data_IF_234264272547
#
_entry.id   IF_234264272547
#
_cell.length_a   1.000
_cell.length_b   1.000
_cell.length_c   1.000
_cell.angle_alpha   90.00
_cell.angle_beta   90.00
_cell.angle_gamma   90.00
#
_symmetry.space_group_name_H-M   'P 1'
#
loop_
_entity.id
_entity.type
_entity.pdbx_description
1 polymer ?
#
# COMPACT_ATOMS: atom_id res chain seq x y z
N UNK A 1 18.25 -14.43 67.99
CA UNK A 1 18.39 -15.51 67.71
C UNK A 1 17.75 -14.81 66.17
N UNK A 2 18.69 -14.67 64.76
CA UNK A 2 18.53 -13.24 64.09
C UNK A 2 17.54 -14.18 62.64
N UNK A 3 16.90 -13.47 62.56
CA UNK A 3 15.41 -13.13 61.21
C UNK A 3 16.55 -13.15 60.22
N UNK A 4 16.21 -14.17 59.03
CA UNK A 4 16.64 -14.36 58.23
C UNK A 4 15.53 -13.80 56.67
N UNK A 5 15.47 -12.61 56.17
CA UNK A 5 14.65 -12.25 55.05
C UNK A 5 15.37 -12.45 53.84
N UNK A 6 15.11 -13.42 53.31
CA UNK A 6 15.93 -13.69 52.15
C UNK A 6 14.48 -13.14 51.11
N UNK A 7 15.61 -12.15 50.22
CA UNK A 7 14.38 -11.43 49.52
C UNK A 7 15.04 -11.66 48.44
N UNK A 8 13.80 -11.86 47.84
CA UNK A 8 13.47 -12.33 46.06
C UNK A 8 13.90 -11.52 44.66
N UNK A 9 15.08 -12.11 44.62
CA UNK A 9 15.24 -10.85 43.57
C UNK A 9 15.06 -11.86 41.44
N UNK A 10 13.34 -11.50 41.82
CA UNK A 10 13.25 -12.40 40.24
C UNK A 10 12.87 -10.75 39.76
N UNK A 11 14.70 -10.58 38.58
CA UNK A 11 14.76 -9.78 37.68
C UNK A 11 14.13 -9.74 36.60
N UNK A 12 12.70 -9.49 36.03
CA UNK A 12 12.09 -9.44 34.99
C UNK A 12 12.44 -8.56 33.63
N UNK A 13 13.08 -9.08 33.22
CA UNK A 13 13.90 -8.65 31.95
C UNK A 13 12.75 -7.82 30.78
N UNK A 14 11.72 -7.25 30.89
CA UNK A 14 10.89 -6.36 30.10
C UNK A 14 11.58 -6.35 28.67
N UNK A 15 11.45 -7.18 28.06
CA UNK A 15 12.58 -7.05 26.57
C UNK A 15 11.33 -6.34 25.81
N UNK A 16 11.94 -4.95 25.98
CA UNK A 16 10.64 -3.94 25.01
C UNK A 16 11.40 -4.54 23.67
N UNK A 17 10.46 -5.29 22.75
CA UNK A 17 10.99 -5.39 21.49
C UNK A 17 10.35 -4.30 21.04
N UNK A 18 10.71 -3.57 19.63
CA UNK A 18 10.80 -2.57 18.81
C UNK A 18 10.25 -3.59 17.78
N UNK A 19 8.71 -3.33 17.92
CA UNK A 19 7.90 -4.20 17.17
C UNK A 19 7.79 -2.50 16.23
N UNK A 20 8.60 -2.45 14.92
CA UNK A 20 8.18 -1.23 14.10
C UNK A 20 6.53 -1.78 14.00
N UNK A 21 5.66 -0.64 14.52
CA UNK A 21 4.37 -0.32 13.88
C UNK A 21 3.91 -0.36 12.34
N UNK A 22 2.98 -1.68 11.61
CA UNK A 22 2.60 -1.46 10.22
C UNK A 22 2.04 0.04 10.04
N UNK A 23 2.00 0.09 8.79
CA UNK A 23 1.82 1.26 8.08
C UNK A 23 0.10 1.42 8.16
N UNK A 24 -0.57 2.54 8.70
CA UNK A 24 -2.09 2.62 8.38
C UNK A 24 -2.77 2.78 7.37
N UNK A 25 -3.47 1.01 7.11
CA UNK A 25 -4.20 1.31 5.90
C UNK A 25 -5.15 1.18 5.85
N UNK A 26 -6.01 1.58 4.67
CA UNK A 26 -7.79 1.52 4.70
C UNK A 26 -8.02 0.17 5.13
N UNK A 27 -9.38 0.26 5.36
CA UNK A 27 -10.61 -0.62 5.89
C UNK A 27 -9.98 -2.01 4.87
N UNK A 28 -10.30 -1.81 3.51
CA UNK A 28 -10.02 -2.92 2.02
C UNK A 28 -8.78 -3.86 2.79
N UNK A 29 -7.95 -3.18 3.15
CA UNK A 29 -6.76 -3.72 3.05
C UNK A 29 -6.18 -4.45 4.84
N UNK A 30 -6.92 -4.31 5.41
CA UNK A 30 -7.12 -5.01 7.07
C UNK A 30 -7.28 -6.41 6.93
N UNK A 31 -6.01 -7.05 7.61
CA UNK A 31 -5.76 -8.05 7.74
C UNK A 31 -4.63 -8.71 6.69
N UNK A 32 -4.79 -8.35 5.53
CA UNK A 32 -4.17 -8.66 4.31
C UNK A 32 -2.44 -8.89 4.56
N UNK A 33 -2.06 -9.75 3.89
CA UNK A 33 -0.45 -9.19 4.18
C UNK A 33 -0.01 -8.53 3.03
N UNK A 34 1.15 -7.68 3.13
CA UNK A 34 1.82 -6.39 2.72
C UNK A 34 2.56 -7.35 1.08
N UNK A 35 3.00 -6.25 0.40
CA UNK A 35 4.01 -6.22 -0.35
C UNK A 35 5.41 -5.48 -0.09
N UNK A 36 6.55 -5.59 0.02
CA UNK A 36 7.50 -5.10 0.03
C UNK A 36 7.42 -3.97 -1.43
N UNK A 37 7.34 -3.15 -1.09
CA UNK A 37 7.50 -2.00 -1.57
C UNK A 37 9.15 -2.01 -2.32
N UNK A 38 10.20 -2.05 -1.60
CA UNK A 38 11.40 -2.33 -1.96
C UNK A 38 12.07 -3.14 -2.68
N UNK A 39 11.09 -4.66 -2.52
CA UNK A 39 11.03 -5.92 -3.37
C UNK A 39 10.26 -6.34 -4.12
N UNK A 40 9.63 -5.25 -4.46
CA UNK A 40 8.72 -5.03 -5.63
C UNK A 40 9.34 -4.81 -6.82
N UNK A 41 8.56 -5.25 -8.10
CA UNK A 41 9.21 -5.16 -9.50
C UNK A 41 8.51 -4.97 -10.42
N UNK A 42 8.47 -4.85 -12.10
CA UNK A 42 7.39 -4.70 -12.77
C UNK A 42 6.99 -6.03 -13.00
N UNK A 43 7.80 -6.70 -12.73
CA UNK A 43 7.41 -8.60 -13.08
C UNK A 43 6.91 -9.12 -11.67
N UNK A 44 7.14 -8.65 -10.97
CA UNK A 44 6.69 -9.52 -9.31
C UNK A 44 6.51 -8.31 -8.54
N UNK A 45 5.10 -8.78 -7.57
CA UNK A 45 4.26 -10.08 -7.38
C UNK A 45 2.89 -9.79 -8.70
N UNK A 46 2.71 -8.75 -8.95
CA UNK A 46 1.77 -8.14 -10.19
C UNK A 46 1.80 -8.28 -11.49
N UNK A 47 3.16 -8.82 -11.83
CA UNK A 47 3.20 -8.65 -13.81
C UNK A 47 2.77 -7.38 -14.14
N UNK A 48 2.98 -6.16 -14.06
CA UNK A 48 2.58 -5.30 -14.24
C UNK A 48 3.51 -4.95 -15.87
N UNK A 49 2.80 -4.29 -17.08
CA UNK A 49 3.36 -4.50 -17.94
C UNK A 49 2.97 -3.28 -18.79
N UNK A 50 1.98 -2.03 -18.15
CA UNK A 50 1.53 -1.08 -18.61
C UNK A 50 2.10 -0.26 -17.70
N UNK A 51 2.75 0.91 -17.80
CA UNK A 51 3.09 2.03 -17.45
C UNK A 51 4.28 1.86 -15.86
N UNK A 52 5.02 0.68 -16.38
CA UNK A 52 5.50 0.25 -14.85
C UNK A 52 7.01 0.95 -15.05
N UNK A 53 8.06 1.01 -14.82
CA UNK A 53 9.78 1.12 -14.43
C UNK A 53 10.18 0.16 -13.20
N UNK A 54 10.99 -0.65 -13.57
CA UNK A 54 11.73 -1.65 -13.03
C UNK A 54 12.15 -0.53 -11.74
N UNK A 55 12.70 0.64 -11.92
CA UNK A 55 13.72 0.95 -10.85
C UNK A 55 12.37 2.01 -10.50
N UNK A 56 11.49 2.27 -10.78
CA UNK A 56 10.36 3.53 -9.85
C UNK A 56 8.95 3.18 -9.26
N UNK A 57 8.82 1.78 -10.35
CA UNK A 57 7.62 1.59 -9.95
C UNK A 57 6.84 1.64 -10.89
N UNK A 58 5.20 2.15 -10.60
CA UNK A 58 4.14 2.91 -11.54
C UNK A 58 4.97 4.31 -12.11
N UNK A 59 4.15 4.67 -13.42
CA UNK A 59 5.03 5.25 -14.16
C UNK A 59 4.13 6.95 -14.47
N UNK A 60 2.82 6.09 -14.68
CA UNK A 60 1.69 6.25 -15.19
C UNK A 60 1.29 8.19 -14.19
N UNK A 61 1.07 9.59 -14.53
CA UNK A 61 0.89 10.10 -13.42
C UNK A 61 -0.91 10.52 -13.57
N UNK A 62 -1.59 10.68 -12.56
CA UNK A 62 -2.80 10.95 -12.63
C UNK A 62 -3.22 11.87 -11.32
N UNK A 63 -4.49 12.67 -11.56
CA UNK A 63 -4.91 13.68 -10.74
C UNK A 63 -6.13 13.02 -10.89
N UNK A 64 -6.50 12.63 -9.17
CA UNK A 64 -7.77 12.52 -8.58
C UNK A 64 -8.53 13.65 -7.77
N UNK A 65 -9.24 14.02 -7.73
CA UNK A 65 -9.49 15.31 -6.75
C UNK A 65 -8.53 16.44 -6.32
N UNK A 66 -7.28 16.69 -7.58
CA UNK A 66 -6.28 17.19 -6.92
C UNK A 66 -5.27 16.61 -6.29
N UNK A 67 -5.66 15.52 -6.01
CA UNK A 67 -4.60 14.28 -5.73
C UNK A 67 -3.63 13.78 -6.49
N UNK A 68 -2.29 13.79 -6.87
CA UNK A 68 -1.62 13.12 -7.39
C UNK A 68 -1.08 11.95 -7.07
N UNK A 69 -1.49 10.47 -7.83
CA UNK A 69 -1.07 9.80 -7.75
C UNK A 69 -0.60 8.79 -8.82
N UNK A 70 0.42 7.90 -8.87
CA UNK A 70 1.10 6.94 -10.11
C UNK A 70 0.20 5.44 -10.52
N UNK A 71 0.14 5.44 -11.76
CA UNK A 71 -0.28 4.28 -11.66
C UNK A 71 0.44 3.06 -12.87
N UNK A 72 0.27 1.75 -12.37
CA UNK A 72 0.72 0.86 -13.83
C UNK A 72 -0.52 -0.10 -13.57
N UNK A 73 -0.36 -0.95 -14.47
CA UNK A 73 -1.12 -2.30 -14.92
C UNK A 73 -0.63 -3.67 -15.20
N UNK A 74 -1.27 -4.55 -15.36
CA UNK A 74 -0.97 -5.61 -15.41
C UNK A 74 -1.78 -6.03 -16.96
N UNK A 75 -0.91 -6.97 -17.87
CA UNK A 75 -1.24 -7.17 -18.98
C UNK A 75 -3.53 -7.24 -19.28
N UNK A 76 -3.62 -7.69 -18.47
CA UNK A 76 -5.22 -7.90 -18.65
C UNK A 76 -5.97 -6.73 -18.23
N UNK A 77 -5.11 -5.86 -17.33
CA UNK A 77 -5.87 -4.14 -17.22
C UNK A 77 -6.99 -4.35 -15.99
N UNK A 78 -6.66 -5.81 -15.45
CA UNK A 78 -7.72 -6.02 -14.23
C UNK A 78 -6.81 -5.65 -12.94
N UNK A 79 -5.50 -5.69 -12.68
CA UNK A 79 -4.99 -5.23 -11.62
C UNK A 79 -3.98 -3.78 -11.74
N UNK A 80 -4.29 -2.65 -11.37
CA UNK A 80 -3.99 -1.04 -11.09
C UNK A 80 -3.19 -1.44 -9.70
N UNK A 81 -1.64 -0.88 -10.00
CA UNK A 81 -1.10 -0.73 -8.52
C UNK A 81 -0.39 1.00 -8.87
N UNK A 82 -1.20 1.26 -7.95
CA UNK A 82 -0.82 2.61 -7.43
C UNK A 82 0.10 2.75 -6.50
N UNK A 83 0.92 3.96 -6.23
CA UNK A 83 1.64 4.41 -5.71
C UNK A 83 1.28 6.30 -4.87
N UNK A 84 1.34 6.19 -3.59
CA UNK A 84 1.45 7.83 -3.44
C UNK A 84 2.42 8.61 -3.53
N UNK A 85 2.55 9.70 -3.01
CA UNK A 85 3.38 10.69 -3.31
C UNK A 85 4.67 10.34 -2.03
N UNK A 86 5.51 10.74 -2.94
CA UNK A 86 6.88 10.69 -1.33
C UNK A 86 6.94 11.44 -0.95
N UNK A 87 6.12 11.78 0.50
CA UNK A 87 6.61 12.76 1.56
C UNK A 87 6.48 12.44 2.88
N UNK A 88 6.80 13.47 3.68
CA UNK A 88 6.32 12.82 5.16
C UNK A 88 4.87 12.85 5.79
N UNK A 89 3.82 13.12 4.84
CA UNK A 89 2.59 12.73 5.15
C UNK A 89 2.01 11.49 3.49
N UNK A 90 3.02 11.00 3.62
CA UNK A 90 2.79 9.63 2.32
C UNK A 90 1.79 8.40 3.06
N UNK A 91 1.62 8.34 4.26
CA UNK A 91 0.64 7.62 4.52
C UNK A 91 -0.98 7.79 4.16
N UNK A 92 -1.34 8.75 5.23
CA UNK A 92 -2.50 9.43 4.68
C UNK A 92 -2.73 10.13 3.54
N UNK A 93 -1.88 10.46 2.26
CA UNK A 93 -2.13 10.87 1.22
C UNK A 93 -2.20 9.93 0.51
N UNK A 94 -1.49 8.41 0.29
CA UNK A 94 -2.00 7.48 -0.28
C UNK A 94 -2.95 7.01 0.16
N UNK A 95 -3.78 6.60 1.21
CA UNK A 95 -4.58 6.23 1.95
C UNK A 95 -5.96 7.09 1.13
N UNK A 96 -5.67 8.14 0.90
CA UNK A 96 -6.25 9.06 0.56
C UNK A 96 -7.17 8.91 -1.41
N UNK A 97 -5.38 8.74 -1.78
CA UNK A 97 -4.90 8.65 -3.04
C UNK A 97 -6.20 6.91 -3.45
N UNK A 98 -5.98 6.57 -2.39
CA UNK A 98 -6.64 4.73 -2.74
C UNK A 98 -8.27 5.44 -2.79
N UNK A 99 -8.71 5.96 -1.36
CA UNK A 99 -10.12 6.17 -1.63
C UNK A 99 -10.73 7.00 -2.74
N UNK A 100 -10.18 8.03 -3.52
CA UNK A 100 -10.46 8.29 -4.33
C UNK A 100 -10.13 7.22 -5.46
N UNK A 101 -9.44 6.53 -5.74
CA UNK A 101 -9.67 5.43 -6.81
C UNK A 101 -10.24 4.85 -6.44
N UNK A 102 -10.78 3.98 -5.88
CA UNK A 102 -11.58 3.13 -5.39
C UNK A 102 -13.34 3.83 -6.07
N UNK A 103 -13.43 4.85 -5.32
CA UNK A 103 -14.41 6.26 -5.53
C UNK A 103 -14.79 5.60 -7.30
N UNK A 104 -14.00 5.92 -8.01
CA UNK A 104 -13.67 6.44 -9.52
C UNK A 104 -14.21 4.69 -9.90
N UNK A 105 -13.59 3.53 -9.30
CA UNK A 105 -13.79 2.03 -9.90
C UNK A 105 -15.12 1.25 -9.65
N UNK A 106 -15.47 2.18 -8.12
CA UNK A 106 -17.30 1.28 -7.85
C UNK A 106 -17.87 2.58 -8.45
N UNK A 107 -17.61 3.60 -8.54
CA UNK A 107 -18.91 4.87 -9.06
C UNK A 107 -18.69 4.69 -10.74
N UNK A 108 -17.92 3.57 -11.23
CA UNK A 108 -18.45 3.43 -13.23
C UNK A 108 -18.63 1.46 -12.97
N UNK A 109 -19.26 1.02 -11.87
CA UNK A 109 -19.24 -0.29 -11.74
C UNK A 109 -18.74 -1.33 -11.42
N UNK A 110 -17.23 -1.43 -11.58
CA UNK A 110 -15.96 -2.48 -11.22
C UNK A 110 -16.07 -2.57 -9.83
N UNK A 111 -16.18 -4.54 -9.96
CA UNK A 111 -16.27 -5.05 -8.49
C UNK A 111 -14.50 -5.26 -8.34
N UNK A 112 -14.46 -4.83 -6.93
CA UNK A 112 -13.00 -4.72 -5.94
C UNK A 112 -13.02 -5.98 -5.97
N UNK A 113 -12.04 -7.07 -6.29
CA UNK A 113 -11.78 -8.21 -5.26
C UNK A 113 -10.87 -8.36 -4.51
N UNK A 114 -10.02 -7.65 -4.17
CA UNK A 114 -9.07 -7.64 -3.80
C UNK A 114 -7.92 -6.51 -3.16
N UNK A 115 -7.80 -5.96 -2.26
CA UNK A 115 -6.88 -4.55 -2.00
C UNK A 115 -5.43 -5.23 -1.19
N UNK A 116 -4.38 -5.43 -1.95
CA UNK A 116 -2.89 -5.51 -1.42
C UNK A 116 -2.09 -4.43 -0.86
N UNK A 117 -1.99 -4.01 0.19
CA UNK A 117 -1.15 -3.03 0.82
C UNK A 117 0.30 -3.11 0.23
N UNK A 118 0.84 -2.13 -0.11
CA UNK A 118 2.36 -1.93 -0.57
C UNK A 118 3.15 -1.15 0.55
N UNK A 119 4.05 -1.50 1.17
CA UNK A 119 4.47 -0.97 2.20
C UNK A 119 6.32 -1.01 2.49
N UNK A 120 6.91 0.12 3.51
CA UNK A 120 8.23 -0.47 3.44
C UNK A 120 8.51 0.44 4.98
N UNK A 121 9.02 0.01 5.61
CA UNK A 121 9.67 0.14 6.64
C UNK A 121 8.59 1.34 7.90
N UNK A 122 7.28 0.66 7.82
CA UNK A 122 6.46 0.87 8.38
C UNK A 122 5.72 2.25 7.97
N UNK A 123 5.73 2.75 6.67
CA UNK A 123 5.14 3.79 5.42
C UNK A 123 4.44 3.17 4.12
N UNK A 124 3.00 3.51 3.76
CA UNK A 124 2.54 3.59 2.86
C UNK A 124 2.68 3.85 1.58
N UNK A 125 3.46 3.23 0.73
CA UNK A 125 3.66 3.42 -0.80
C UNK A 125 2.88 3.42 -1.76
N UNK A 126 1.51 2.41 -1.41
CA UNK A 126 0.79 2.22 -2.71
C UNK A 126 -0.17 1.02 -2.09
N UNK A 127 -0.85 0.83 -3.06
CA UNK A 127 -1.93 -0.68 -3.06
C UNK A 127 -2.01 -1.08 -4.40
N UNK A 128 -2.03 -2.88 -4.46
CA UNK A 128 -2.69 -2.86 -5.79
C UNK A 128 -4.09 -3.13 -5.52
N UNK A 129 -4.91 -2.74 -6.54
CA UNK A 129 -6.04 -3.03 -6.47
C UNK A 129 -6.45 -4.33 -7.27
N UNK A 130 -7.31 -5.07 -7.49
CA UNK A 130 -7.64 -6.35 -8.44
C UNK A 130 -8.99 -6.35 -8.69
N UNK A 131 -9.73 -6.24 -10.09
CA UNK A 131 -10.99 -6.46 -10.16
C UNK A 131 -11.01 -7.64 -11.09
N UNK A 132 -12.69 -8.02 -11.38
CA UNK A 132 -13.05 -9.19 -12.18
C UNK A 132 -13.03 -8.77 -13.58
N UNK A 133 -13.37 -6.98 -14.29
CA UNK A 133 -13.09 -6.72 -14.96
C UNK A 133 -11.91 -5.73 -15.58
N UNK A 134 -11.15 -5.69 -17.06
CA UNK A 134 -10.25 -4.54 -17.17
C UNK A 134 -10.76 -3.11 -16.09
N UNK A 135 -10.14 -2.52 -15.90
CA UNK A 135 -10.13 -1.08 -15.68
C UNK A 135 -9.24 0.19 -15.73
N UNK A 136 -7.99 -0.90 -16.14
CA UNK A 136 -6.90 0.14 -16.03
C UNK A 136 -6.72 1.34 -17.42
N UNK A 137 -7.72 0.98 -18.47
CA UNK A 137 -8.34 2.46 -19.57
C UNK A 137 -8.66 2.92 -18.95
N UNK A 138 -9.12 3.27 -17.79
CA UNK A 138 -10.26 4.39 -17.12
C UNK A 138 -9.36 5.84 -16.72
N UNK A 139 -7.64 5.43 -16.53
CA UNK A 139 -6.94 6.63 -16.12
C UNK A 139 -6.19 7.46 -17.23
N UNK A 140 -6.77 7.05 -18.29
CA UNK A 140 -6.07 7.86 -19.15
C UNK A 140 -6.97 9.22 -19.13
N UNK A 141 -8.64 9.41 -18.49
CA UNK A 141 -9.01 10.26 -18.54
C UNK A 141 -8.86 11.04 -17.30
N UNK A 142 -7.56 10.67 -16.59
CA UNK A 142 -6.86 11.20 -15.38
C UNK A 142 -5.74 11.95 -15.00
N UNK A 143 -5.07 11.46 -16.63
CA UNK A 143 -3.52 11.71 -16.70
C UNK A 143 -3.10 12.95 -16.81
N UNK A 144 -2.48 13.16 -16.19
CA UNK A 144 -1.58 14.55 -16.11
C UNK A 144 -0.24 14.46 -16.94
N UNK A 145 0.11 15.74 -17.79
CA UNK A 145 1.41 15.46 -18.82
C UNK A 145 2.49 15.99 -17.90
#
# INVERSE_FOLDING_TARGET
>A
MKTKVMAIGLVTLVLVACSSQPAVRVSDAEGIPSVSAIGMSCKKPFALTQDCSNWSGPTKKISLGGQEVKVAGNAEGTVTVMFGPNSSKATPRTNLGFDLLKRELVGKGFEITKVTPIESAGVMFGYAIETTEPNYQIWDAFKVE
#
